data_IF_552847512696
#
_entry.id   IF_552847512696
#
_cell.length_a   1.000
_cell.length_b   1.000
_cell.length_c   1.000
_cell.angle_alpha   90.00
_cell.angle_beta   90.00
_cell.angle_gamma   90.00
#
_symmetry.space_group_name_H-M   'P 1'
#
loop_
_entity.id
_entity.type
_entity.pdbx_description
1 polymer ?
#
# COMPACT_ATOMS: atom_id res chain seq x y z
N UNK A 1 -11.91 -6.79 -30.09
CA UNK A 1 -10.16 -7.65 -29.97
C UNK A 1 -9.49 -6.66 -28.65
N UNK A 2 -8.90 -7.80 -28.50
CA UNK A 2 -7.92 -7.94 -27.14
C UNK A 2 -6.43 -7.31 -27.28
N UNK A 3 -6.03 -6.20 -26.83
CA UNK A 3 -4.77 -5.30 -26.73
C UNK A 3 -3.99 -5.73 -25.83
N UNK A 4 -2.60 -6.68 -25.83
CA UNK A 4 -1.81 -6.87 -24.28
C UNK A 4 -1.16 -5.45 -24.02
N UNK A 5 -1.05 -5.04 -22.29
CA UNK A 5 -0.43 -4.16 -21.81
C UNK A 5 1.14 -4.59 -22.48
N UNK A 6 1.94 -3.90 -22.51
CA UNK A 6 3.37 -3.63 -22.68
C UNK A 6 4.11 -4.54 -21.45
N UNK A 7 3.71 -4.31 -20.19
CA UNK A 7 4.36 -4.60 -19.20
C UNK A 7 3.39 -5.76 -18.48
N UNK A 8 4.17 -6.86 -17.67
CA UNK A 8 2.93 -7.76 -16.70
C UNK A 8 2.70 -6.86 -15.45
N UNK A 9 1.52 -6.83 -14.79
CA UNK A 9 0.34 -6.58 -14.00
C UNK A 9 1.37 -7.13 -12.24
N UNK A 10 1.42 -8.84 -12.52
CA UNK A 10 2.38 -9.46 -11.88
C UNK A 10 3.59 -10.06 -12.18
N UNK A 11 4.65 -10.24 -11.20
CA UNK A 11 5.97 -10.57 -11.34
C UNK A 11 6.42 -11.10 -10.54
N UNK A 12 7.29 -12.17 -10.82
CA UNK A 12 8.34 -12.12 -9.51
C UNK A 12 9.05 -11.08 -9.16
N UNK A 13 9.17 -11.68 -7.48
CA UNK A 13 9.72 -10.73 -6.96
C UNK A 13 11.05 -10.79 -6.52
N UNK A 14 12.67 -9.77 -6.56
CA UNK A 14 13.72 -9.57 -6.46
C UNK A 14 13.88 -8.94 -5.44
N UNK A 15 14.49 -9.18 -4.40
CA UNK A 15 15.62 -8.06 -3.56
C UNK A 15 16.61 -7.01 -4.41
N UNK A 16 17.58 -6.22 -3.68
CA UNK A 16 18.06 -5.42 -4.30
C UNK A 16 19.41 -6.00 -4.71
N UNK A 17 19.93 -7.06 -4.93
CA UNK A 17 21.23 -7.57 -5.10
C UNK A 17 20.87 -9.00 -6.37
N UNK A 18 19.28 -8.80 -6.66
CA UNK A 18 19.07 -9.45 -7.59
C UNK A 18 18.38 -11.02 -7.29
N UNK A 19 18.47 -11.49 -5.96
CA UNK A 19 17.96 -12.68 -5.51
C UNK A 19 16.30 -13.09 -5.71
N UNK A 20 15.93 -13.91 -6.20
CA UNK A 20 14.65 -13.92 -6.34
C UNK A 20 13.94 -14.66 -4.64
N UNK A 21 12.62 -13.36 -3.65
CA UNK A 21 12.35 -13.31 -3.25
C UNK A 21 10.62 -14.30 -3.19
N UNK A 22 10.37 -14.14 -4.72
CA UNK A 22 8.92 -14.72 -5.05
C UNK A 22 9.07 -15.40 -6.61
N UNK A 23 9.61 -16.44 -6.47
CA UNK A 23 9.21 -17.46 -7.62
C UNK A 23 8.13 -17.27 -8.37
N UNK A 24 7.61 -17.38 -10.09
CA UNK A 24 6.58 -17.60 -10.76
C UNK A 24 5.22 -17.85 -10.43
N UNK A 25 4.95 -16.08 -9.78
CA UNK A 25 3.17 -15.50 -9.27
C UNK A 25 2.60 -15.83 -11.09
N UNK A 26 1.33 -16.45 -10.73
CA UNK A 26 0.64 -17.02 -11.99
C UNK A 26 -0.95 -17.65 -11.55
N UNK A 27 -1.47 -18.25 -12.78
CA UNK A 27 -2.57 -18.24 -13.30
C UNK A 27 -3.77 -17.92 -11.72
N UNK A 28 -3.79 -16.28 -11.81
CA UNK A 28 -4.83 -15.83 -11.02
C UNK A 28 -6.35 -15.71 -11.25
N UNK A 29 -6.60 -15.88 -10.43
CA UNK A 29 -8.36 -15.60 -10.56
C UNK A 29 -8.80 -14.18 -9.79
N UNK A 30 -9.54 -13.57 -9.73
CA UNK A 30 -10.20 -12.07 -9.25
C UNK A 30 -11.21 -12.53 -7.76
N UNK A 31 -11.46 -11.98 -6.46
CA UNK A 31 -12.61 -12.20 -5.79
C UNK A 31 -12.99 -10.73 -5.06
N UNK A 32 -14.04 -10.46 -4.47
CA UNK A 32 -14.15 -9.12 -3.88
C UNK A 32 -14.37 -9.75 -2.55
N UNK A 33 -13.82 -8.70 -1.39
CA UNK A 33 -14.27 -8.57 -0.15
C UNK A 33 -15.20 -7.40 0.38
N UNK A 34 -16.36 -7.27 0.25
CA UNK A 34 -16.86 -5.94 0.11
C UNK A 34 -16.14 -5.30 -1.14
N UNK A 35 -15.97 -4.28 -0.79
CA UNK A 35 -15.51 -2.97 -1.76
C UNK A 35 -14.03 -3.13 -2.96
N UNK A 36 -13.31 -4.15 -1.60
CA UNK A 36 -11.69 -4.35 -1.80
C UNK A 36 -11.63 -5.56 -2.80
N UNK A 37 -11.03 -5.60 -4.06
CA UNK A 37 -10.73 -6.04 -5.06
C UNK A 37 -9.34 -6.71 -4.49
N UNK A 38 -9.09 -8.46 -4.82
CA UNK A 38 -8.06 -9.26 -4.43
C UNK A 38 -8.31 -10.44 -5.61
N UNK A 39 -6.67 -10.34 -5.84
CA UNK A 39 -6.33 -11.72 -6.82
C UNK A 39 -5.55 -12.96 -6.24
N UNK A 40 -6.30 -14.04 -5.99
CA UNK A 40 -5.71 -15.31 -5.51
C UNK A 40 -4.74 -16.02 -7.12
N UNK A 41 -3.74 -16.11 -6.33
CA UNK A 41 -2.24 -17.04 -7.46
C UNK A 41 -1.85 -17.68 -6.82
N UNK A 42 -1.02 -18.59 -7.57
CA UNK A 42 0.07 -19.69 -7.01
C UNK A 42 1.46 -18.92 -7.06
N UNK A 43 2.33 -18.86 -6.12
CA UNK A 43 3.83 -18.57 -6.24
C UNK A 43 4.54 -19.98 -5.87
N UNK A 44 5.95 -20.31 -6.14
CA UNK A 44 6.94 -21.01 -5.84
C UNK A 44 6.43 -21.48 -4.29
N UNK A 45 6.56 -22.41 -3.58
CA UNK A 45 7.10 -22.32 -2.19
C UNK A 45 8.25 -21.92 -1.67
N UNK A 46 9.44 -22.05 -2.71
CA UNK A 46 10.91 -20.87 -2.18
C UNK A 46 11.19 -20.90 -4.07
N UNK A 47 12.12 -19.63 -3.51
CA UNK A 47 12.76 -19.23 -4.74
C UNK A 47 13.47 -20.70 -5.32
N UNK A 48 14.36 -21.71 -4.80
CA UNK A 48 14.78 -22.96 -4.87
C UNK A 48 14.12 -23.84 -5.47
N UNK A 49 12.88 -23.86 -5.37
CA UNK A 49 11.95 -24.80 -5.59
C UNK A 49 11.71 -25.45 -7.04
N UNK A 50 12.17 -26.81 -7.52
CA UNK A 50 12.44 -27.48 -8.76
C UNK A 50 11.61 -28.38 -8.91
N UNK A 51 10.75 -28.83 -8.51
CA UNK A 51 9.44 -29.44 -8.44
C UNK A 51 8.10 -29.41 -8.50
N UNK A 52 7.77 -28.04 -8.67
CA UNK A 52 6.75 -27.43 -9.20
C UNK A 52 5.57 -27.09 -7.96
N UNK A 53 6.09 -27.26 -6.99
CA UNK A 53 5.32 -27.05 -5.44
C UNK A 53 5.29 -25.43 -5.21
N UNK A 54 3.84 -25.26 -5.19
CA UNK A 54 3.46 -23.66 -5.11
C UNK A 54 2.49 -23.63 -4.06
N UNK A 55 2.45 -22.73 -3.15
CA UNK A 55 1.45 -22.17 -2.61
C UNK A 55 0.44 -21.16 -3.24
N UNK A 56 -0.62 -20.81 -2.25
CA UNK A 56 -1.39 -20.07 -2.85
C UNK A 56 -1.23 -19.08 -1.83
N UNK A 57 -1.32 -17.72 -2.44
CA UNK A 57 -1.30 -16.58 -2.37
C UNK A 57 -2.52 -15.62 -2.85
N UNK A 58 -2.66 -14.52 -1.98
CA UNK A 58 -3.91 -13.25 -2.32
C UNK A 58 -3.11 -12.08 -2.08
N UNK A 59 -3.57 -10.92 -2.88
CA UNK A 59 -3.21 -9.38 -2.85
C UNK A 59 -4.25 -8.90 -3.77
N UNK A 60 -4.09 -7.58 -2.35
CA UNK A 60 -5.23 -6.59 -3.38
C UNK A 60 -4.63 -6.38 -4.70
N UNK A 61 -6.02 -5.82 -5.22
CA UNK A 61 -5.76 -5.44 -6.91
C UNK A 61 -6.66 -4.22 -7.11
N UNK A 62 -6.74 -3.69 -8.24
CA UNK A 62 -7.57 -2.35 -8.26
C UNK A 62 -7.29 -1.71 -9.74
N UNK A 63 -7.91 -0.71 -9.93
CA UNK A 63 -7.70 0.37 -11.09
C UNK A 63 -7.77 1.66 -10.95
N UNK A 64 -6.42 2.23 -11.07
CA UNK A 64 -6.11 3.42 -11.02
C UNK A 64 -7.53 4.28 -12.17
N UNK A 65 -7.53 5.43 -11.78
CA UNK A 65 -8.47 6.65 -12.60
C UNK A 65 -8.25 6.89 -13.99
N UNK A 66 -7.70 6.23 -14.67
CA UNK A 66 -7.06 6.13 -16.28
C UNK A 66 -7.65 5.08 -16.37
N UNK A 67 -8.06 3.53 -15.93
CA UNK A 67 -8.51 2.12 -16.21
C UNK A 67 -7.30 1.50 -16.15
N UNK A 68 -5.71 2.23 -15.47
CA UNK A 68 -4.64 1.13 -15.65
C UNK A 68 -4.93 0.22 -14.50
N UNK A 69 -4.33 -1.26 -14.99
CA UNK A 69 -4.41 -2.14 -13.39
C UNK A 69 -3.67 -2.04 -12.70
N UNK A 70 -3.75 -2.80 -11.89
CA UNK A 70 -2.64 -3.14 -10.64
C UNK A 70 -2.64 -3.92 -9.87
N UNK A 71 -1.97 -4.78 -9.31
CA UNK A 71 -1.55 -5.90 -8.15
C UNK A 71 -0.51 -5.29 -7.21
N UNK A 72 -0.67 -5.16 -5.82
CA UNK A 72 -0.52 -5.07 -4.75
C UNK A 72 0.85 -6.26 -4.43
N UNK A 73 1.22 -7.00 -5.40
CA UNK A 73 1.76 -8.05 -4.81
C UNK A 73 2.72 -8.38 -5.53
N UNK A 74 3.59 -9.90 -5.88
CA UNK A 74 3.52 -10.06 -4.72
C UNK A 74 4.15 -9.49 -3.38
N UNK A 75 3.38 -9.86 -1.88
CA UNK A 75 3.41 -9.26 -1.10
C UNK A 75 4.40 -10.35 0.01
N UNK A 76 5.19 -9.64 0.64
CA UNK A 76 6.30 -11.18 2.02
C UNK A 76 5.98 -9.97 3.02
N UNK A 77 6.03 -8.95 3.21
CA UNK A 77 5.49 -8.36 4.49
C UNK A 77 3.85 -8.51 4.98
N UNK A 78 3.66 -8.78 6.45
CA UNK A 78 1.71 -8.38 6.79
C UNK A 78 1.47 -7.77 6.13
N UNK A 79 0.60 -7.72 5.48
CA UNK A 79 -0.60 -6.94 5.01
C UNK A 79 -2.18 -6.76 5.89
N UNK A 80 -2.38 -5.51 5.53
CA UNK A 80 -3.63 -5.76 6.13
C UNK A 80 -4.61 -6.83 6.17
N UNK A 81 -5.63 -7.45 7.02
CA UNK A 81 -6.84 -8.66 6.36
C UNK A 81 -7.44 -7.62 5.93
N UNK A 82 -8.96 -8.09 5.32
CA UNK A 82 -9.50 -6.96 4.35
C UNK A 82 -10.67 -6.02 5.65
N UNK A 83 -10.28 -4.82 5.28
CA UNK A 83 -10.88 -3.48 6.07
C UNK A 83 -12.75 -3.80 6.45
N UNK A 84 -13.25 -4.81 5.79
CA UNK A 84 -14.55 -4.95 5.97
C UNK A 84 -14.94 -6.04 6.99
N UNK A 85 -13.63 -7.07 7.45
CA UNK A 85 -13.58 -8.63 8.31
C UNK A 85 -13.53 -7.45 9.79
N UNK A 86 -12.96 -6.46 9.11
CA UNK A 86 -12.55 -5.47 10.96
C UNK A 86 -13.52 -4.80 11.07
N UNK A 87 -14.49 -4.54 10.40
CA UNK A 87 -15.50 -3.48 10.86
C UNK A 87 -14.84 -1.90 10.54
N UNK A 88 -14.07 -2.26 9.80
CA UNK A 88 -13.39 -1.14 9.33
C UNK A 88 -13.27 -0.93 8.17
N UNK A 89 -12.85 0.80 7.38
CA UNK A 89 -12.61 1.51 5.94
C UNK A 89 -11.46 2.12 6.23
N UNK A 90 -11.07 2.25 5.21
CA UNK A 90 -9.50 3.23 4.92
C UNK A 90 -10.39 4.92 4.45
N UNK A 91 -10.64 5.05 5.27
CA UNK A 91 -10.97 6.64 5.41
C UNK A 91 -10.04 8.05 4.25
N UNK A 92 -8.81 7.43 3.78
CA UNK A 92 -7.88 8.15 2.88
C UNK A 92 -9.24 9.07 1.64
N UNK A 93 -10.18 7.95 1.64
CA UNK A 93 -10.61 8.50 0.29
C UNK A 93 -11.37 9.63 0.29
N UNK A 94 -11.75 9.90 1.68
CA UNK A 94 -12.72 11.04 1.72
C UNK A 94 -11.88 12.36 2.09
N UNK A 95 -10.55 12.41 2.26
CA UNK A 95 -9.77 13.64 1.45
C UNK A 95 -10.27 14.62 0.65
N UNK A 96 -10.25 15.59 0.86
CA UNK A 96 -10.53 16.55 -0.12
C UNK A 96 -9.18 17.18 -0.51
N UNK A 97 -8.18 17.52 0.04
CA UNK A 97 -7.30 17.69 -0.37
C UNK A 97 -6.01 16.29 0.27
N UNK A 98 -5.76 15.55 -0.98
CA UNK A 98 -4.71 14.66 -1.06
C UNK A 98 -3.93 14.21 -2.02
N UNK A 99 -2.83 14.00 -2.08
CA UNK A 99 -1.45 13.62 -3.58
C UNK A 99 -2.19 12.22 -4.01
N UNK A 100 -2.59 12.46 -5.23
CA UNK A 100 -3.15 11.33 -5.79
C UNK A 100 -2.75 10.08 -5.44
N UNK A 101 -1.14 9.91 -5.86
CA UNK A 101 -0.42 8.52 -5.16
C UNK A 101 -0.12 8.54 -3.39
N UNK A 102 -1.18 8.93 -3.03
CA UNK A 102 -1.38 8.52 -1.39
C UNK A 102 -2.56 7.60 -1.07
N UNK A 103 -3.54 7.88 -1.98
CA UNK A 103 -4.96 7.30 -1.57
C UNK A 103 -5.83 7.06 -3.03
N UNK A 104 -4.73 6.50 -4.09
CA UNK A 104 -5.56 5.68 -5.29
C UNK A 104 -5.78 4.26 -4.94
N UNK A 105 -4.91 3.43 -3.84
CA UNK A 105 -4.96 2.02 -3.59
C UNK A 105 -3.84 0.90 -4.04
N UNK A 106 -3.08 1.87 -4.52
CA UNK A 106 -1.86 1.04 -5.48
C UNK A 106 -0.49 1.10 -4.40
N UNK A 107 0.05 0.09 -4.08
CA UNK A 107 1.23 0.56 -3.02
C UNK A 107 2.54 0.49 -3.96
N UNK A 108 2.68 0.52 -5.17
CA UNK A 108 3.48 0.85 -6.21
C UNK A 108 4.47 -0.68 -6.34
N UNK A 109 4.50 -1.46 -6.24
CA UNK A 109 4.86 -2.80 -6.33
C UNK A 109 4.61 -3.69 -8.05
N UNK A 110 3.49 -3.20 -8.85
CA UNK A 110 2.95 -4.03 -10.14
C UNK A 110 4.12 -2.94 -10.86
N UNK A 111 4.98 -3.27 -12.09
CA UNK A 111 5.69 -2.55 -13.17
C UNK A 111 5.14 -1.43 -13.99
N UNK A 112 3.52 -1.82 -13.86
CA UNK A 112 2.78 -0.38 -14.23
C UNK A 112 2.61 0.86 -13.22
N UNK A 113 3.14 0.52 -12.22
CA UNK A 113 2.76 1.28 -11.00
C UNK A 113 4.31 2.35 -10.80
N UNK A 114 5.41 1.68 -11.59
CA UNK A 114 6.60 2.07 -11.37
C UNK A 114 6.77 3.96 -11.38
N UNK A 115 6.95 4.61 -10.60
CA UNK A 115 6.89 6.02 -10.74
C UNK A 115 5.39 6.60 -10.38
N UNK A 116 4.52 5.94 -9.78
CA UNK A 116 2.99 6.28 -9.22
C UNK A 116 3.49 6.70 -8.11
N UNK A 117 4.30 7.12 -7.38
CA UNK A 117 4.78 7.74 -6.23
C UNK A 117 4.58 8.91 -5.97
N UNK A 118 4.35 9.58 -4.74
CA UNK A 118 4.14 10.74 -3.87
C UNK A 118 5.83 10.93 -3.59
N UNK A 119 6.47 11.88 -3.88
CA UNK A 119 8.33 12.77 -3.33
C UNK A 119 7.92 13.81 -3.09
N UNK A 120 8.35 14.34 -1.55
CA UNK A 120 8.85 15.36 -1.12
C UNK A 120 9.31 15.34 0.59
N UNK A 121 8.92 16.43 0.75
CA UNK A 121 9.65 16.95 2.11
C UNK A 121 8.56 17.12 3.12
N UNK A 122 7.02 17.03 2.29
CA UNK A 122 6.08 17.45 3.45
C UNK A 122 4.78 17.39 3.08
N UNK A 123 3.62 16.12 2.51
CA UNK A 123 3.04 15.58 2.16
C UNK A 123 1.25 16.09 3.59
N UNK A 124 0.13 16.87 2.77
CA UNK A 124 -0.63 17.13 3.72
C UNK A 124 -1.82 16.67 3.17
N UNK A 125 -2.76 15.76 4.36
CA UNK A 125 -4.25 15.41 3.71
C UNK A 125 -5.26 15.93 4.76
N UNK A 126 -6.26 16.50 4.00
CA UNK A 126 -7.22 17.22 4.47
C UNK A 126 -8.50 16.40 4.39
N UNK A 127 -9.59 16.82 5.47
CA UNK A 127 -10.97 16.62 5.34
C UNK A 127 -12.03 17.85 5.25
N UNK A 128 -12.90 18.09 4.26
CA UNK A 128 -14.06 18.66 4.76
C UNK A 128 -15.00 18.70 6.16
N UNK A 129 -15.31 17.22 6.33
CA UNK A 129 -15.52 17.13 7.40
C UNK A 129 -14.80 16.08 7.81
N UNK A 130 -14.54 15.94 9.51
CA UNK A 130 -13.72 14.68 10.45
C UNK A 130 -14.14 13.35 9.93
N UNK A 131 -13.13 13.03 10.41
CA UNK A 131 -13.33 10.90 10.03
C UNK A 131 -13.11 10.54 11.50
N UNK A 132 -13.55 9.49 12.07
CA UNK A 132 -13.02 9.27 12.88
C UNK A 132 -11.47 8.08 12.43
N UNK A 133 -10.86 8.17 12.84
CA UNK A 133 -9.34 7.16 12.52
C UNK A 133 -8.57 6.64 14.06
N UNK A 134 -8.03 5.56 13.70
CA UNK A 134 -7.29 5.03 14.85
C UNK A 134 -5.87 4.54 14.17
N UNK A 135 -5.95 4.79 13.55
CA UNK A 135 -4.38 4.19 12.45
C UNK A 135 -4.01 4.78 11.44
N UNK A 136 -2.67 4.72 11.43
CA UNK A 136 -2.42 5.43 9.88
C UNK A 136 -1.48 3.88 9.76
N UNK A 137 -1.51 3.92 8.39
CA UNK A 137 -0.50 2.92 7.54
C UNK A 137 0.30 3.50 6.10
N UNK A 138 0.98 3.75 6.36
CA UNK A 138 2.16 4.25 5.45
C UNK A 138 3.04 3.41 4.46
N UNK A 139 2.39 3.16 3.01
CA UNK A 139 3.41 2.42 2.54
C UNK A 139 4.34 3.49 1.70
N UNK A 140 5.70 2.93 2.01
CA UNK A 140 7.16 3.90 1.13
C UNK A 140 7.04 3.53 -0.23
N UNK A 141 7.33 4.30 -1.19
CA UNK A 141 7.75 3.93 -2.40
C UNK A 141 9.04 3.48 -2.74
N UNK A 142 9.61 3.70 -3.88
CA UNK A 142 10.64 2.83 -4.06
C UNK A 142 11.97 3.73 -3.46
N UNK A 143 12.17 4.67 -2.86
CA UNK A 143 13.47 5.19 -1.75
C UNK A 143 12.88 5.71 -0.46
N UNK A 144 11.60 4.43 -0.29
CA UNK A 144 11.32 4.80 1.28
C UNK A 144 11.75 4.76 2.43
N UNK A 145 12.57 5.60 3.15
CA UNK A 145 13.74 4.87 3.80
C UNK A 145 14.09 6.41 4.99
N UNK A 146 13.25 7.64 4.66
CA UNK A 146 13.26 8.59 5.14
C UNK A 146 12.92 8.47 6.52
N UNK A 147 13.21 9.50 7.29
CA UNK A 147 12.82 9.85 8.99
C UNK A 147 12.05 10.98 8.99
N UNK A 148 10.90 11.04 10.32
CA UNK A 148 10.26 12.44 9.87
C UNK A 148 9.67 11.99 11.25
N UNK A 149 8.14 12.73 11.32
CA UNK A 149 7.07 13.02 12.01
C UNK A 149 5.57 13.42 11.38
N UNK A 150 4.64 12.76 11.76
CA UNK A 150 3.49 12.88 11.30
C UNK A 150 2.78 13.85 12.43
N UNK A 151 1.77 14.50 11.74
CA UNK A 151 0.77 15.68 13.13
C UNK A 151 -0.47 15.27 12.53
N UNK A 152 -0.95 14.77 13.50
CA UNK A 152 -2.66 14.37 13.47
C UNK A 152 -3.00 16.27 13.97
N UNK A 153 -4.06 16.70 13.23
CA UNK A 153 -5.01 17.97 13.45
C UNK A 153 -3.75 18.90 13.97
N UNK A 154 -2.41 19.02 13.51
CA UNK A 154 -1.85 19.59 13.64
C UNK A 154 -1.72 20.38 15.52
N UNK A 155 -1.66 19.06 16.40
CA UNK A 155 -1.27 19.12 17.54
C UNK A 155 -0.40 17.73 18.29
N UNK A 156 -0.63 16.76 17.42
CA UNK A 156 -0.06 15.26 17.83
C UNK A 156 0.65 14.82 16.83
N UNK A 157 1.89 14.82 17.34
CA UNK A 157 3.21 14.24 17.02
C UNK A 157 3.63 12.45 17.07
N UNK A 158 3.60 11.75 15.94
CA UNK A 158 3.73 10.96 16.12
C UNK A 158 5.31 10.74 15.25
N UNK A 159 6.34 9.87 15.80
CA UNK A 159 7.38 9.41 14.79
C UNK A 159 7.38 8.76 13.54
N UNK A 160 7.83 8.54 12.49
CA UNK A 160 7.71 7.98 11.23
C UNK A 160 9.20 7.65 11.21
N UNK A 161 9.59 6.20 11.12
CA UNK A 161 10.87 5.89 10.77
C UNK A 161 10.43 4.78 9.70
N UNK A 162 10.79 5.11 8.46
CA UNK A 162 10.33 4.11 7.25
C UNK A 162 12.07 3.59 6.82
N UNK A 163 13.17 3.69 7.57
CA UNK A 163 14.15 3.03 7.56
C UNK A 163 14.07 1.30 8.29
N UNK A 164 13.39 1.26 9.53
CA UNK A 164 13.08 0.52 10.46
C UNK A 164 12.18 -0.33 10.10
N UNK A 165 11.72 -0.56 8.76
CA UNK A 165 10.53 -1.77 8.25
C UNK A 165 10.75 -2.39 7.06
N UNK A 166 12.67 -2.52 7.38
CA UNK A 166 12.91 -3.65 6.56
C UNK A 166 12.97 -2.98 4.70
N UNK A 167 13.13 -3.86 4.01
CA UNK A 167 12.98 -4.07 2.69
C UNK A 167 11.73 -4.72 2.08
N UNK A 168 11.33 -5.69 2.76
CA UNK A 168 10.48 -6.66 2.10
C UNK A 168 9.36 -6.26 0.90
N UNK A 169 9.40 -6.99 0.21
CA UNK A 169 7.50 -5.91 -0.81
C UNK A 169 6.74 -6.07 -0.17
N UNK A 170 5.70 -5.19 0.03
CA UNK A 170 4.47 -4.99 0.63
C UNK A 170 4.92 -3.69 2.06
N UNK A 171 6.25 -3.70 2.71
CA UNK A 171 6.54 -3.33 3.60
C UNK A 171 6.00 -1.98 4.10
N UNK A 172 5.33 -2.19 5.24
CA UNK A 172 4.85 -0.62 5.76
C UNK A 172 4.89 -0.34 7.29
N UNK A 173 4.65 0.62 7.56
CA UNK A 173 5.05 1.68 8.90
C UNK A 173 3.27 1.42 9.51
N UNK A 174 3.19 0.89 10.71
CA UNK A 174 1.61 0.86 11.26
C UNK A 174 1.70 2.15 12.34
N UNK A 175 1.02 2.45 12.47
CA UNK A 175 0.94 3.69 13.64
C UNK A 175 -0.77 4.03 13.95
N UNK A 176 -0.67 3.20 15.37
CA UNK A 176 -2.19 3.10 16.23
C UNK A 176 -2.06 4.23 17.26
N UNK A 177 -3.13 5.01 17.20
CA UNK A 177 -3.36 5.83 18.64
C UNK A 177 -4.97 5.93 18.68
N UNK A 178 -5.42 6.27 20.10
CA UNK A 178 -6.87 6.75 20.78
C UNK A 178 -7.57 7.15 19.43
N UNK A 179 -8.92 6.62 19.46
CA UNK A 179 -9.97 7.14 18.30
C UNK A 179 -9.82 8.30 18.32
N UNK A 180 -9.46 9.06 17.06
CA UNK A 180 -9.27 10.44 17.20
C UNK A 180 -10.06 11.44 15.73
N UNK A 181 -11.49 12.28 16.28
CA UNK A 181 -11.77 12.83 14.90
C UNK A 181 -10.51 13.75 14.19
N UNK A 182 -10.54 13.53 13.04
CA UNK A 182 -8.84 13.72 12.13
C UNK A 182 -9.61 14.52 10.76
N UNK A 183 -9.42 16.05 11.04
CA UNK A 183 -8.97 16.83 9.97
C UNK A 183 -8.53 16.90 9.67
N UNK A 184 -6.87 16.46 9.71
CA UNK A 184 -5.80 16.60 9.01
C UNK A 184 -4.65 15.67 9.42
N UNK A 185 -4.03 15.65 8.54
CA UNK A 185 -2.63 14.48 8.62
C UNK A 185 -1.16 15.57 7.66
N UNK A 186 -0.35 15.91 8.39
CA UNK A 186 0.41 16.16 8.40
C UNK A 186 1.85 15.40 7.78
N UNK A 187 2.65 14.84 7.35
CA UNK A 187 3.42 14.11 6.98
C UNK A 187 5.00 15.22 7.34
N UNK A 188 6.27 14.66 7.49
CA UNK A 188 6.85 15.62 7.96
C UNK A 188 8.24 14.99 7.66
N UNK A 189 8.93 15.09 6.75
CA UNK A 189 10.38 14.39 6.54
C UNK A 189 11.70 15.24 6.70
N UNK A 190 12.83 14.49 6.78
CA UNK A 190 14.34 15.23 6.99
C UNK A 190 14.85 15.69 5.64
N UNK A 191 14.17 14.80 4.92
CA UNK A 191 14.67 14.77 3.30
C UNK A 191 13.45 14.56 2.93
N UNK A 192 13.62 14.55 0.78
CA UNK A 192 13.00 13.90 0.22
C UNK A 192 12.86 12.89 0.79
N UNK A 193 11.26 12.34 0.78
CA UNK A 193 10.83 10.98 1.05
C UNK A 193 9.76 10.56 -0.27
N UNK A 194 9.93 9.16 -0.48
CA UNK A 194 9.07 8.77 -1.88
C UNK A 194 7.90 7.77 -0.52
N UNK A 195 6.47 7.84 -1.18
CA UNK A 195 5.43 6.99 -0.69
C UNK A 195 4.43 6.73 -1.66
N UNK A 196 3.92 5.18 -1.70
CA UNK A 196 3.29 4.53 -2.65
C UNK A 196 1.93 5.21 -1.77
N UNK A 197 1.62 5.06 -0.61
CA UNK A 197 0.09 4.57 -0.23
C UNK A 197 -0.25 5.07 1.45
N UNK A 198 -0.97 5.74 1.77
CA UNK A 198 -1.41 6.28 2.77
C UNK A 198 -3.08 5.59 3.57
N UNK A 199 -3.05 4.47 4.36
CA UNK A 199 -4.23 4.66 4.34
C UNK A 199 -4.48 4.89 5.93
N UNK A 200 -5.61 5.58 6.22
CA UNK A 200 -6.20 6.16 6.94
C UNK A 200 -7.70 5.23 8.24
N UNK A 201 -7.00 4.32 8.92
CA UNK A 201 -7.83 3.11 9.12
C UNK A 201 -8.73 3.78 10.41
N UNK A 202 -10.35 3.74 10.10
CA UNK A 202 -11.03 3.57 11.51
C UNK A 202 -12.63 3.16 11.22
N UNK A 203 -13.61 3.40 11.91
CA UNK A 203 -14.92 2.28 12.34
C UNK A 203 -15.39 2.50 10.73
N UNK A 204 -15.65 1.57 10.10
CA UNK A 204 -16.82 1.87 8.86
C UNK A 204 -17.94 2.26 9.57
N UNK A 205 -18.66 3.46 8.92
CA UNK A 205 -20.08 3.91 9.34
C UNK A 205 -20.89 2.51 9.29
N UNK A 206 -21.68 2.01 9.97
CA UNK A 206 -23.26 1.08 9.83
C UNK A 206 -23.60 1.17 8.72
#
# INVERSE_FOLDING_TARGET
PFTKFRLPVLVSCEDQEGNVLVGGPGHNSFFWVGEELFTAYHSLVSPEEKDGLRQLCYDRAGFHADGTPYINGPTLAPQLVPLKELGRENKSRYACVCPPALNDGDIALCALSKGRVWRGTHASIRFDRPVSAEMIVIYPGDNGSEKGYLLLNSDRSMAVDLSAIGQLPGRNLVLTFCETKLWTLDLFFEKEASLSEVMIVGKAKP
#
